data_IF_975110041994
#
_entry.id   IF_975110041994
#
_cell.length_a   1.000
_cell.length_b   1.000
_cell.length_c   1.000
_cell.angle_alpha   90.00
_cell.angle_beta   90.00
_cell.angle_gamma   90.00
#
_symmetry.space_group_name_H-M   'P 1'
#
loop_
_entity.id
_entity.type
_entity.pdbx_description
1 polymer ?
#
# COMPACT_ATOMS: atom_id res chain seq x y z
N UNK A 1 2.74 -16.77 -32.79
CA UNK A 1 2.93 -15.76 -31.80
C UNK A 1 2.90 -16.39 -30.66
N UNK A 2 4.20 -16.56 -29.65
CA UNK A 2 4.80 -17.47 -28.87
C UNK A 2 4.05 -16.49 -27.66
N UNK A 3 2.89 -16.58 -26.89
CA UNK A 3 2.76 -15.88 -25.56
C UNK A 3 4.01 -16.22 -24.62
N UNK A 4 4.87 -15.31 -24.28
CA UNK A 4 5.77 -15.16 -23.23
C UNK A 4 5.06 -15.59 -22.28
N UNK A 5 5.42 -16.43 -21.31
CA UNK A 5 5.19 -16.25 -19.87
C UNK A 5 5.57 -15.16 -19.09
N UNK A 6 4.51 -13.92 -18.48
CA UNK A 6 5.00 -13.36 -17.43
C UNK A 6 6.00 -13.98 -16.15
N UNK A 7 6.90 -13.63 -15.31
CA UNK A 7 7.59 -13.96 -15.10
C UNK A 7 6.68 -13.28 -13.62
N UNK A 8 7.19 -13.75 -12.24
CA UNK A 8 7.27 -13.42 -11.56
C UNK A 8 7.60 -12.24 -10.80
N UNK A 9 8.93 -11.90 -11.21
CA UNK A 9 9.38 -10.41 -11.26
C UNK A 9 8.38 -9.54 -12.13
N UNK A 10 8.38 -9.70 -13.21
CA UNK A 10 7.68 -8.62 -13.87
C UNK A 10 6.32 -8.44 -13.35
N UNK A 11 5.68 -9.38 -12.88
CA UNK A 11 4.42 -9.18 -11.68
C UNK A 11 4.39 -8.31 -10.48
N UNK A 12 5.74 -8.42 -10.50
CA UNK A 12 5.98 -7.51 -8.72
C UNK A 12 6.04 -6.38 -8.90
N UNK A 13 7.06 -6.16 -10.09
CA UNK A 13 7.36 -4.59 -10.75
C UNK A 13 6.44 -4.25 -11.73
N UNK A 14 5.37 -4.57 -11.92
CA UNK A 14 3.80 -3.87 -12.23
C UNK A 14 3.13 -3.34 -11.44
N UNK A 15 3.02 -4.29 -10.51
CA UNK A 15 1.99 -4.25 -8.80
C UNK A 15 3.00 -2.85 -8.74
N UNK A 16 4.44 -2.72 -8.34
CA UNK A 16 5.30 -1.88 -7.46
C UNK A 16 4.85 -0.24 -8.32
N UNK A 17 4.90 -0.78 -9.85
CA UNK A 17 4.11 0.15 -10.60
C UNK A 17 3.41 1.10 -10.34
N UNK A 18 1.97 0.17 -10.02
CA UNK A 18 0.43 0.93 -9.98
C UNK A 18 0.62 1.39 -8.65
N UNK A 19 1.15 0.31 -7.42
CA UNK A 19 1.21 1.16 -6.11
C UNK A 19 1.34 2.49 -6.54
N UNK A 20 2.49 2.70 -6.71
CA UNK A 20 3.27 4.11 -7.30
C UNK A 20 2.29 4.93 -7.63
N UNK A 21 2.18 4.81 -8.76
CA UNK A 21 0.74 5.57 -9.60
C UNK A 21 -0.43 6.52 -9.01
N UNK A 22 -0.97 4.83 -8.44
CA UNK A 22 -2.27 5.59 -7.14
C UNK A 22 -1.82 6.54 -6.17
N UNK A 23 -0.86 6.03 -5.86
CA UNK A 23 -0.12 6.73 -4.55
C UNK A 23 0.24 8.47 -4.73
N UNK A 24 1.59 8.81 -5.96
CA UNK A 24 1.06 9.91 -6.49
C UNK A 24 0.13 10.52 -6.88
N UNK A 25 -0.82 10.14 -7.01
CA UNK A 25 -2.18 10.69 -7.60
C UNK A 25 -2.75 11.18 -6.41
N UNK A 26 -2.92 10.14 -5.01
CA UNK A 26 -3.55 10.39 -3.96
C UNK A 26 -2.63 11.19 -2.79
N UNK A 27 -1.71 10.89 -2.70
CA UNK A 27 -0.31 11.65 -1.81
C UNK A 27 0.40 12.46 -2.13
N UNK A 28 0.41 12.69 -3.61
CA UNK A 28 1.69 13.64 -4.05
C UNK A 28 2.01 14.93 -3.61
N UNK A 29 1.57 15.23 -2.46
CA UNK A 29 1.92 16.32 -1.54
C UNK A 29 2.96 15.53 -0.84
N UNK A 30 2.28 14.88 -0.18
CA UNK A 30 3.06 14.20 0.87
C UNK A 30 4.08 13.36 0.47
N UNK A 31 4.32 12.75 -0.98
CA UNK A 31 5.44 12.40 -1.64
C UNK A 31 6.73 13.54 -1.61
N UNK A 32 6.25 14.56 -2.27
CA UNK A 32 7.46 15.71 -2.69
C UNK A 32 8.16 15.95 -1.44
N UNK A 33 7.22 16.19 -0.62
CA UNK A 33 7.82 16.50 0.86
C UNK A 33 8.40 15.71 1.54
N UNK A 34 8.05 14.67 1.48
CA UNK A 34 9.31 13.33 1.72
C UNK A 34 10.92 13.28 0.88
N UNK A 35 10.24 13.07 -0.15
CA UNK A 35 11.45 13.01 -1.41
C UNK A 35 12.56 14.40 -0.89
N UNK A 36 12.10 15.32 -0.49
CA UNK A 36 12.58 16.51 0.09
C UNK A 36 13.00 16.51 1.32
N UNK A 37 12.91 15.65 2.22
CA UNK A 37 12.92 15.88 3.45
C UNK A 37 12.45 16.85 4.52
N UNK A 38 11.01 17.58 3.92
CA UNK A 38 10.66 18.30 4.18
C UNK A 38 9.28 17.86 5.13
N UNK A 39 8.90 18.94 6.35
CA UNK A 39 8.06 18.17 7.15
C UNK A 39 6.68 18.09 5.99
N UNK A 40 5.80 16.90 6.98
CA UNK A 40 4.89 17.07 6.10
C UNK A 40 3.77 18.39 6.42
N UNK A 41 2.73 18.51 5.58
CA UNK A 41 1.87 19.69 5.74
C UNK A 41 0.99 18.96 7.25
N UNK A 42 0.67 20.30 8.11
CA UNK A 42 0.39 20.15 9.26
C UNK A 42 -1.37 19.77 9.37
N UNK A 43 -1.96 19.87 8.16
CA UNK A 43 -3.52 19.14 7.46
C UNK A 43 -3.52 17.91 6.41
N UNK A 44 -2.18 17.36 6.50
CA UNK A 44 -1.90 15.99 5.99
C UNK A 44 -2.32 14.99 7.14
N UNK A 45 -3.44 14.10 6.18
CA UNK A 45 -4.26 13.16 6.70
C UNK A 45 -3.64 11.66 7.56
N UNK A 46 -2.20 11.65 6.42
CA UNK A 46 -1.35 10.40 7.15
C UNK A 46 -0.48 11.32 7.99
N UNK A 47 -0.30 12.17 8.19
CA UNK A 47 0.96 12.54 8.98
C UNK A 47 0.62 11.80 10.48
N UNK A 48 -0.40 11.76 11.24
CA UNK A 48 -0.28 10.67 12.04
C UNK A 48 -0.36 9.44 11.65
N UNK A 49 0.44 8.66 10.61
CA UNK A 49 0.71 6.97 10.39
C UNK A 49 2.07 7.41 10.04
N UNK A 50 3.02 8.09 10.63
CA UNK A 50 4.22 7.86 10.78
C UNK A 50 4.54 7.56 9.17
N UNK A 51 4.27 8.08 7.59
CA UNK A 51 4.80 7.63 6.77
C UNK A 51 6.42 8.15 6.53
N UNK A 52 6.36 6.98 5.44
CA UNK A 52 7.78 7.17 5.01
C UNK A 52 8.13 6.76 3.58
N UNK A 53 9.13 7.09 2.69
CA UNK A 53 9.29 6.07 1.53
C UNK A 53 10.09 5.47 2.20
N UNK A 54 9.84 3.98 0.99
CA UNK A 54 11.48 3.15 1.33
C UNK A 54 12.30 3.21 -0.31
N UNK A 55 13.07 2.95 0.11
CA UNK A 55 14.41 2.55 -1.16
C UNK A 55 14.05 2.63 -2.50
N UNK A 56 12.82 1.98 -3.02
CA UNK A 56 11.54 2.26 -4.23
C UNK A 56 10.91 3.82 -4.36
N UNK A 57 11.05 4.54 -3.42
CA UNK A 57 10.03 5.46 -3.97
C UNK A 57 8.11 4.86 -3.74
N UNK A 58 8.49 4.07 -2.80
CA UNK A 58 6.59 3.51 -2.32
C UNK A 58 6.71 4.32 -1.05
N UNK A 59 4.86 4.54 -1.04
CA UNK A 59 4.68 5.62 0.10
C UNK A 59 4.16 4.17 0.99
N UNK A 60 4.63 4.20 2.61
CA UNK A 60 4.41 2.94 3.66
C UNK A 60 4.53 3.64 4.89
N UNK A 61 4.00 3.18 5.62
CA UNK A 61 3.59 3.70 7.11
C UNK A 61 4.01 2.80 8.11
N UNK A 62 5.04 3.79 9.34
CA UNK A 62 5.56 2.92 10.11
C UNK A 62 4.49 2.93 11.44
N UNK A 63 4.36 1.96 12.13
CA UNK A 63 3.35 1.80 13.43
C UNK A 63 3.96 1.50 14.62
N UNK A 64 3.34 0.99 15.23
CA UNK A 64 3.27 0.77 16.88
C UNK A 64 4.09 -1.18 17.19
N UNK A 65 3.59 -1.52 15.79
CA UNK A 65 4.24 -2.90 15.99
C UNK A 65 5.97 -2.76 15.77
N UNK A 66 6.70 -1.95 15.52
CA UNK A 66 7.99 -1.58 15.15
C UNK A 66 8.50 -2.86 16.09
N UNK A 67 8.18 -3.53 16.82
CA UNK A 67 8.82 -4.24 18.16
C UNK A 67 8.36 -5.67 18.47
N UNK A 68 7.45 -6.24 17.09
CA UNK A 68 6.59 -7.34 17.27
C UNK A 68 7.91 -8.09 16.12
N UNK A 69 7.72 -9.73 15.99
CA UNK A 69 7.97 -10.39 15.32
C UNK A 69 7.56 -10.43 13.97
N UNK A 70 6.80 -9.82 13.33
CA UNK A 70 6.41 -9.60 12.38
C UNK A 70 7.01 -9.52 11.10
N UNK A 71 6.91 -9.84 9.96
CA UNK A 71 7.53 -9.32 9.02
C UNK A 71 7.56 -7.70 8.54
N UNK A 72 8.22 -7.52 7.88
CA UNK A 72 8.46 -6.40 7.12
C UNK A 72 7.84 -5.53 6.82
N UNK A 73 7.40 -6.44 6.15
CA UNK A 73 5.98 -5.62 5.07
C UNK A 73 4.54 -5.36 5.68
N UNK A 74 4.34 -6.63 6.95
CA UNK A 74 3.50 -6.74 7.69
C UNK A 74 3.37 -5.51 8.81
N UNK A 75 4.67 -4.61 9.53
CA UNK A 75 5.31 -3.72 10.17
C UNK A 75 5.31 -2.63 9.48
N UNK A 76 5.48 -2.76 8.12
CA UNK A 76 5.26 -1.50 7.05
C UNK A 76 4.79 -1.15 6.20
N UNK A 77 3.19 -1.81 5.96
CA UNK A 77 2.31 -1.99 4.98
C UNK A 77 2.79 -0.76 4.04
N UNK A 78 2.20 -0.95 2.26
CA UNK A 78 1.89 -0.31 1.39
C UNK A 78 0.48 0.74 1.69
N UNK A 79 1.11 1.73 1.87
CA UNK A 79 -0.15 2.66 1.89
C UNK A 79 -0.76 2.80 0.40
N UNK A 80 -2.05 2.78 1.00
CA UNK A 80 -3.37 2.18 -0.81
C UNK A 80 -4.80 3.60 -0.52
N UNK A 81 -4.64 4.01 -2.01
CA UNK A 81 -5.67 4.95 -0.91
C UNK A 81 -7.25 3.77 -1.51
N UNK A 82 -8.00 3.90 -0.09
CA UNK A 82 -8.54 2.78 0.15
C UNK A 82 -9.84 3.25 -1.25
N UNK A 83 -10.44 4.17 -1.25
CA UNK A 83 -11.35 4.32 -2.46
C UNK A 83 -10.50 4.80 -3.44
N UNK A 84 -10.18 3.80 -4.13
CA UNK A 84 -9.51 3.51 -5.84
C UNK A 84 -9.93 2.00 -6.38
N UNK A 85 -10.13 1.95 -7.68
CA UNK A 85 -10.24 0.94 -8.50
C UNK A 85 -8.83 -0.10 -8.27
N UNK A 86 -7.45 0.16 -8.24
CA UNK A 86 -6.94 -1.04 -7.82
C UNK A 86 -6.66 -1.84 -6.46
N UNK A 87 -7.23 -0.64 -5.67
CA UNK A 87 -7.08 -1.27 -4.02
C UNK A 87 -8.87 -2.48 -3.99
N UNK A 88 -9.60 -1.81 -4.89
CA UNK A 88 -10.92 -3.05 -5.17
C UNK A 88 -10.35 -4.19 -5.56
N UNK A 89 -9.63 -4.23 -6.64
CA UNK A 89 -8.76 -5.22 -7.14
C UNK A 89 -8.03 -5.94 -6.13
N UNK A 90 -7.17 -5.61 -5.97
CA UNK A 90 -6.53 -6.34 -4.70
C UNK A 90 -7.06 -7.25 -3.54
N UNK A 91 -8.16 -6.23 -3.34
CA UNK A 91 -8.99 -7.01 -2.11
C UNK A 91 -9.26 -8.16 -2.77
N UNK A 92 -10.14 -7.60 -4.37
CA UNK A 92 -10.92 -9.00 -5.13
C UNK A 92 -9.74 -9.95 -5.13
N UNK A 93 -8.39 -9.83 -5.42
CA UNK A 93 -7.48 -10.63 -5.41
C UNK A 93 -7.59 -11.17 -4.59
N UNK A 94 -7.19 -10.97 -2.90
CA UNK A 94 -6.75 -11.43 -1.98
C UNK A 94 -8.07 -12.34 -1.54
N UNK A 95 -9.54 -11.83 -1.98
CA UNK A 95 -10.84 -12.98 -2.21
C UNK A 95 -10.66 -13.67 -2.67
N UNK A 96 -10.09 -14.24 -3.41
CA UNK A 96 -9.93 -15.20 -4.57
C UNK A 96 -8.69 -16.28 -4.04
N UNK A 97 -7.60 -15.71 -3.35
CA UNK A 97 -6.56 -16.38 -2.98
C UNK A 97 -7.02 -17.13 -1.63
N UNK A 98 -7.85 -16.43 -0.90
CA UNK A 98 -8.78 -17.55 0.29
C UNK A 98 -9.74 -18.15 0.04
N UNK A 99 -9.70 -18.53 -1.41
CA UNK A 99 -10.67 -19.33 -1.92
C UNK A 99 -12.85 -19.05 -0.95
N UNK A 100 -12.32 -17.59 -0.85
CA UNK A 100 -13.66 -17.13 -0.75
C UNK A 100 -14.23 -17.26 0.92
N UNK A 101 -12.94 -17.92 1.72
CA UNK A 101 -13.55 -18.02 3.21
C UNK A 101 -14.05 -16.94 3.86
N UNK A 102 -14.10 -15.88 3.46
CA UNK A 102 -14.50 -14.90 4.18
C UNK A 102 -13.92 -13.43 4.41
N UNK A 103 -14.28 -12.56 5.01
CA UNK A 103 -14.09 -11.62 4.96
C UNK A 103 -12.93 -11.24 5.99
N UNK A 104 -12.93 -11.87 7.42
CA UNK A 104 -11.52 -12.25 8.16
C UNK A 104 -10.38 -12.55 7.49
N UNK A 105 -10.40 -13.86 6.79
CA UNK A 105 -8.91 -14.58 5.86
C UNK A 105 -8.74 -13.03 5.16
N UNK A 106 -9.52 -12.99 4.00
CA UNK A 106 -9.03 -11.76 3.25
C UNK A 106 -8.82 -10.39 3.73
N UNK A 107 -9.40 -9.74 4.92
CA UNK A 107 -8.33 -9.01 5.35
C UNK A 107 -7.23 -9.55 6.16
N UNK A 108 -6.99 -10.18 6.58
CA UNK A 108 -5.45 -10.53 6.72
C UNK A 108 -4.50 -10.34 5.65
N UNK A 109 -5.26 -11.61 4.67
CA UNK A 109 -4.37 -11.77 3.39
C UNK A 109 -4.25 -10.34 2.92
N UNK A 110 -5.00 -9.26 3.08
CA UNK A 110 -4.43 -7.75 2.24
C UNK A 110 -3.91 -6.97 3.20
N UNK A 111 -3.82 -7.27 4.41
CA UNK A 111 -3.47 -6.25 5.76
C UNK A 111 -1.47 -6.60 5.72
N UNK A 112 -1.19 -8.22 4.68
CA UNK A 112 0.24 -9.06 4.75
C UNK A 112 0.85 -7.80 4.33
N UNK A 113 0.73 -7.33 3.19
CA UNK A 113 0.88 -5.76 2.38
C UNK A 113 0.76 -4.70 2.41
N UNK A 114 -0.87 -4.04 2.65
CA UNK A 114 -1.02 -2.80 2.23
C UNK A 114 -2.27 -2.05 3.90
N UNK A 115 -2.28 -1.25 3.54
CA UNK A 115 -3.09 -0.73 4.39
C UNK A 115 -3.85 0.44 3.72
N UNK A 116 -5.28 0.24 3.72
CA UNK A 116 -6.21 1.10 2.95
C UNK A 116 -6.00 2.29 3.88
N UNK A 117 -6.24 3.53 3.47
CA UNK A 117 -6.24 4.90 3.81
C UNK A 117 -7.67 5.32 3.21
N UNK A 118 -8.61 5.99 4.07
CA UNK A 118 -9.78 6.66 4.28
C UNK A 118 -9.96 7.44 5.20
N UNK A 119 -10.44 8.56 4.57
CA UNK A 119 -10.97 9.77 5.38
C UNK A 119 -12.34 9.56 5.09
N UNK A 120 -12.70 9.33 6.71
CA UNK A 120 -14.49 9.54 6.86
C UNK A 120 -14.93 10.78 6.77
N UNK A 121 -15.59 11.22 5.59
CA UNK A 121 -16.33 12.23 5.24
C UNK A 121 -17.55 12.49 6.50
N UNK A 122 -17.24 13.34 7.04
CA UNK A 122 -18.64 14.49 8.03
C UNK A 122 -19.02 15.11 6.74
#
# INVERSE_FOLDING_TARGET
MVLQAVSAEEIEEAEEIWIKKVQAEKFGIEINCLEENKNLPKDSKIRDLNPFLNEKGILRISGRLQQSTLSYHEKHPNLIPAKNRFTELLVKDAHEKVLHSGVADTLIQVREKYTGYQKEGK
#
